data_IF_440969035186
#
_entry.id   IF_440969035186
#
_cell.length_a   1.000
_cell.length_b   1.000
_cell.length_c   1.000
_cell.angle_alpha   90.00
_cell.angle_beta   90.00
_cell.angle_gamma   90.00
#
_symmetry.space_group_name_H-M   'P 1'
#
loop_
_entity.id
_entity.type
_entity.pdbx_description
1 polymer ?
#
# COMPACT_ATOMS: atom_id res chain seq x y z
N UNK A 1 -4.51 16.91 41.81
CA UNK A 1 -5.66 17.23 40.34
C UNK A 1 -4.94 16.07 39.09
N UNK A 2 -5.67 15.90 38.46
CA UNK A 2 -5.67 14.73 37.39
C UNK A 2 -5.23 15.59 36.43
N UNK A 3 -4.08 14.79 35.65
CA UNK A 3 -3.94 15.83 34.59
C UNK A 3 -4.74 14.36 33.25
N UNK A 4 -4.88 15.79 32.46
CA UNK A 4 -5.59 15.15 31.03
C UNK A 4 -4.53 14.45 30.56
N UNK A 5 -4.67 13.01 30.00
CA UNK A 5 -4.63 12.21 28.73
C UNK A 5 -5.00 12.87 27.40
N UNK A 6 -4.33 13.21 26.41
CA UNK A 6 -4.51 13.17 25.00
C UNK A 6 -5.03 11.84 24.12
N UNK A 7 -6.46 11.28 24.58
CA UNK A 7 -6.37 9.86 24.07
C UNK A 7 -6.88 9.85 22.94
N UNK A 8 -7.22 10.83 22.44
CA UNK A 8 -8.81 11.12 21.65
C UNK A 8 -8.03 10.78 19.77
N UNK A 9 -6.89 11.81 19.65
CA UNK A 9 -6.09 11.63 18.22
C UNK A 9 -6.05 10.09 17.95
N UNK A 10 -5.33 9.39 18.51
CA UNK A 10 -5.11 7.99 18.64
C UNK A 10 -6.13 7.24 18.35
N UNK A 11 -7.65 6.91 18.63
CA UNK A 11 -8.37 6.83 18.52
C UNK A 11 -9.08 6.95 17.34
N UNK A 12 -9.24 8.01 16.50
CA UNK A 12 -9.80 8.71 15.67
C UNK A 12 -8.91 8.02 14.17
N UNK A 13 -7.73 7.84 14.27
CA UNK A 13 -6.50 7.34 13.36
C UNK A 13 -6.67 5.73 12.92
N UNK A 14 -6.56 4.94 14.59
CA UNK A 14 -6.78 3.32 14.31
C UNK A 14 -8.38 3.20 13.73
N UNK A 15 -9.29 3.99 13.99
CA UNK A 15 -10.43 3.47 13.59
C UNK A 15 -10.76 4.20 11.72
N UNK A 16 -9.90 5.57 11.71
CA UNK A 16 -10.01 5.06 10.05
C UNK A 16 -9.21 4.16 9.14
N UNK A 17 -7.81 3.80 10.35
CA UNK A 17 -6.98 2.54 9.06
C UNK A 17 -7.87 1.77 9.26
N UNK A 18 -8.92 1.04 10.34
CA UNK A 18 -9.76 -0.05 10.39
C UNK A 18 -10.46 -0.03 8.69
N UNK A 19 -11.21 1.26 9.28
CA UNK A 19 -12.31 1.94 7.89
C UNK A 19 -11.03 1.47 6.57
N UNK A 20 -9.96 1.90 6.20
CA UNK A 20 -8.93 1.51 4.98
C UNK A 20 -8.71 0.49 4.77
N UNK A 21 -8.30 -0.18 5.85
CA UNK A 21 -7.81 -1.92 5.90
C UNK A 21 -9.34 -2.75 5.41
N UNK A 22 -10.36 -2.17 5.44
CA UNK A 22 -11.75 -2.99 4.81
C UNK A 22 -12.44 -2.43 3.66
N UNK A 23 -11.64 -1.44 3.47
CA UNK A 23 -11.94 -0.63 1.83
C UNK A 23 -11.07 -1.67 0.81
N UNK A 24 -9.55 -1.80 1.06
CA UNK A 24 -8.69 -2.74 0.63
C UNK A 24 -9.42 -4.47 0.29
N UNK A 25 -9.79 -4.79 2.05
CA UNK A 25 -10.70 -5.59 1.80
C UNK A 25 -11.70 -6.33 0.54
N UNK A 26 -12.22 -5.25 0.06
CA UNK A 26 -13.34 -5.28 -0.43
C UNK A 26 -12.63 -4.98 -2.16
N UNK A 27 -11.59 -4.16 -1.99
CA UNK A 27 -11.02 -4.43 -3.79
C UNK A 27 -10.60 -5.38 -4.06
N UNK A 28 -9.66 -6.34 -3.13
CA UNK A 28 -9.00 -7.28 -3.21
C UNK A 28 -10.28 -8.42 -3.35
N UNK A 29 -11.18 -8.53 -2.48
CA UNK A 29 -12.41 -9.22 -2.76
C UNK A 29 -13.18 -9.32 -4.12
N UNK A 30 -12.86 -8.36 -4.28
CA UNK A 30 -13.49 -7.77 -5.75
C UNK A 30 -12.87 -8.33 -7.00
N UNK A 31 -11.83 -8.72 -6.91
CA UNK A 31 -10.88 -9.24 -7.97
C UNK A 31 -11.17 -10.65 -8.48
N UNK A 32 -10.78 -11.36 -9.20
CA UNK A 32 -11.25 -12.72 -10.21
C UNK A 32 -9.64 -13.11 -10.31
N UNK A 33 -9.84 -14.64 -10.37
CA UNK A 33 -9.01 -15.57 -10.80
C UNK A 33 -7.64 -15.27 -10.46
N UNK A 34 -6.60 -14.70 -10.87
CA UNK A 34 -5.09 -14.99 -10.78
C UNK A 34 -4.81 -13.71 -9.92
N UNK A 35 -5.46 -12.49 -10.27
CA UNK A 35 -5.10 -11.31 -10.04
C UNK A 35 -5.42 -11.29 -8.35
N UNK A 36 -6.72 -11.76 -8.12
CA UNK A 36 -7.08 -11.80 -6.57
C UNK A 36 -5.63 -12.74 -6.04
N UNK A 37 -5.40 -13.71 -6.40
CA UNK A 37 -4.54 -14.16 -5.38
C UNK A 37 -3.18 -13.51 -5.76
N UNK A 38 -2.63 -12.92 -6.79
CA UNK A 38 -1.38 -11.98 -6.84
C UNK A 38 -1.59 -10.77 -5.66
N UNK A 39 -2.47 -9.98 -6.11
CA UNK A 39 -2.99 -8.85 -4.85
C UNK A 39 -2.88 -9.21 -3.47
N UNK A 40 -3.28 -10.59 -3.29
CA UNK A 40 -3.80 -11.17 -1.83
C UNK A 40 -1.95 -10.91 -1.22
N UNK A 41 -1.28 -11.40 -1.99
CA UNK A 41 0.24 -11.86 -1.33
C UNK A 41 1.15 -10.73 -1.41
N UNK A 42 0.88 -9.70 -3.09
CA UNK A 42 1.65 -8.23 -2.35
C UNK A 42 0.93 -7.45 -1.38
N UNK A 43 -0.25 -7.32 -1.06
CA UNK A 43 -0.56 -7.17 0.69
C UNK A 43 0.24 -7.64 1.64
N UNK A 44 -0.32 -9.27 1.46
CA UNK A 44 0.70 -9.70 2.67
C UNK A 44 1.99 -9.59 3.17
N UNK A 45 3.17 -9.06 1.96
CA UNK A 45 4.52 -8.94 1.78
C UNK A 45 4.36 -7.69 2.16
N UNK A 46 3.53 -6.73 1.53
CA UNK A 46 3.84 -5.20 1.76
C UNK A 46 3.76 -5.44 3.44
N UNK A 47 2.09 -5.66 4.06
CA UNK A 47 2.10 -5.43 5.80
C UNK A 47 3.34 -6.37 6.08
N UNK A 48 4.35 -7.71 5.59
CA UNK A 48 4.83 -8.10 6.74
C UNK A 48 6.21 -7.28 6.87
N UNK A 49 6.54 -6.33 5.95
CA UNK A 49 7.96 -5.64 5.41
C UNK A 49 8.47 -4.72 6.64
N UNK A 50 7.38 -3.59 7.15
CA UNK A 50 7.67 -2.93 8.30
C UNK A 50 6.58 -2.74 9.44
N UNK A 51 6.37 -2.49 10.12
CA UNK A 51 5.21 -2.09 11.25
C UNK A 51 4.59 -0.71 11.30
N UNK A 52 5.74 0.29 10.55
CA UNK A 52 5.67 1.88 10.35
C UNK A 52 4.91 1.73 9.47
N UNK A 53 4.50 0.89 8.33
CA UNK A 53 3.72 1.27 6.93
C UNK A 53 1.89 1.40 7.27
N UNK A 54 1.83 2.33 6.57
CA UNK A 54 0.25 2.82 6.85
C UNK A 54 -0.44 2.72 5.28
N UNK A 55 -1.59 2.01 4.96
CA UNK A 55 -2.45 1.38 4.53
C UNK A 55 -3.27 2.75 3.78
N UNK A 56 -3.48 3.42 2.31
CA UNK A 56 -4.38 4.12 2.09
C UNK A 56 -4.78 3.75 1.13
N UNK A 57 -5.67 4.35 0.81
CA UNK A 57 -6.64 4.26 -0.96
C UNK A 57 -6.45 6.00 -1.25
N UNK A 58 -5.83 5.30 -2.79
CA UNK A 58 -5.66 6.61 -3.72
C UNK A 58 -5.80 6.03 -5.19
N UNK A 59 -6.82 7.17 -5.46
CA UNK A 59 -7.42 6.64 -6.99
C UNK A 59 -7.96 5.47 -6.92
N UNK A 60 -8.54 5.06 -6.35
CA UNK A 60 -9.65 3.76 -6.14
C UNK A 60 -8.63 2.61 -5.74
N UNK A 61 -7.44 2.35 -5.52
CA UNK A 61 -6.17 1.27 -5.36
C UNK A 61 -5.52 1.21 -4.27
N UNK A 62 -5.32 0.41 -3.80
CA UNK A 62 -4.03 0.21 -2.10
C UNK A 62 -2.69 0.98 -2.67
N UNK A 63 -2.85 2.25 -1.52
CA UNK A 63 -1.78 2.84 -1.40
C UNK A 63 -0.84 2.31 -0.14
N UNK A 64 0.27 2.63 0.37
CA UNK A 64 1.53 2.58 1.60
C UNK A 64 2.16 3.39 1.86
N UNK A 65 2.04 4.21 3.03
CA UNK A 65 3.11 5.39 3.39
C UNK A 65 3.49 4.88 4.45
N UNK A 66 5.05 5.52 4.56
CA UNK A 66 5.55 5.53 5.84
C UNK A 66 6.03 6.94 6.11
N UNK A 67 5.73 7.72 7.89
CA UNK A 67 5.44 8.89 7.94
C UNK A 67 4.70 9.99 7.00
N UNK A 68 3.65 8.92 6.67
CA UNK A 68 2.88 10.01 5.02
C UNK A 68 3.87 10.45 3.81
N UNK A 69 4.87 9.31 3.81
CA UNK A 69 5.31 9.29 2.18
C UNK A 69 4.93 7.95 1.56
N UNK A 70 4.66 8.68 0.27
CA UNK A 70 4.13 7.02 -0.70
C UNK A 70 5.35 6.47 -0.60
N UNK A 71 5.80 4.81 -0.61
CA UNK A 71 6.16 3.72 -0.56
C UNK A 71 6.15 3.27 -1.63
N UNK A 72 4.93 2.85 -2.00
CA UNK A 72 4.28 1.41 -2.83
C UNK A 72 2.90 1.57 -3.25
N UNK A 73 2.37 0.86 -3.83
CA UNK A 73 1.21 0.28 -4.00
C UNK A 73 1.10 -0.39 -4.88
N UNK A 74 -0.48 -1.29 -5.10
CA UNK A 74 -0.89 -1.99 -6.15
C UNK A 74 -1.89 -1.64 -7.30
N UNK A 75 -1.93 -2.07 -8.05
CA UNK A 75 -3.24 -2.12 -9.22
C UNK A 75 -3.28 -3.43 -10.07
N UNK A 76 -4.84 -3.81 -9.85
CA UNK A 76 -5.05 -5.04 -10.75
C UNK A 76 -5.35 -3.72 -11.90
N UNK A 77 -4.73 -4.35 -13.36
CA UNK A 77 -4.94 -3.76 -14.56
C UNK A 77 -5.65 -5.14 -15.45
N UNK A 78 -6.19 -4.68 -16.51
CA UNK A 78 -6.97 -5.86 -17.49
C UNK A 78 -6.11 -7.25 -17.86
N UNK A 79 -4.99 -7.20 -18.06
CA UNK A 79 -3.88 -7.95 -18.01
C UNK A 79 -2.89 -8.26 -17.29
N UNK A 80 -2.49 -7.48 -16.44
CA UNK A 80 -1.66 -7.43 -15.30
C UNK A 80 -2.15 -6.93 -14.10
N UNK A 81 -1.08 -6.98 -12.79
CA UNK A 81 -1.21 -6.45 -11.46
C UNK A 81 -0.05 -6.07 -11.46
N UNK A 82 -0.22 -4.52 -11.54
CA UNK A 82 1.44 -3.46 -11.38
C UNK A 82 1.67 -3.66 -10.29
N UNK A 83 2.57 -3.73 -9.47
CA UNK A 83 3.26 -3.43 -8.26
C UNK A 83 3.92 -1.98 -8.20
N UNK A 84 3.42 -0.68 -8.03
CA UNK A 84 4.06 0.61 -8.28
C UNK A 84 5.43 1.15 -6.68
N UNK A 85 6.39 1.09 -7.44
CA UNK A 85 7.27 1.79 -6.21
C UNK A 85 7.88 3.45 -7.06
N UNK A 86 7.24 4.06 -5.79
CA UNK A 86 7.06 5.30 -5.64
C UNK A 86 8.63 6.07 -6.19
N UNK A 87 9.36 5.61 -5.28
CA UNK A 87 10.85 6.00 -5.43
C UNK A 87 11.90 4.96 -6.09
N UNK A 88 11.20 4.22 -6.68
CA UNK A 88 11.89 2.83 -7.36
C UNK A 88 12.74 3.18 -8.49
N UNK A 89 13.12 4.35 -9.05
CA UNK A 89 14.48 4.80 -9.64
C UNK A 89 15.55 4.92 -8.71
N UNK A 90 15.47 5.00 -7.55
CA UNK A 90 16.42 5.02 -6.54
C UNK A 90 16.59 3.73 -6.24
N UNK A 91 16.19 2.60 -6.07
CA UNK A 91 16.18 1.50 -5.95
C UNK A 91 17.55 0.69 -6.34
N UNK A 92 18.57 0.08 -6.07
CA UNK A 92 18.94 -1.16 -6.20
C UNK A 92 18.30 -2.74 -6.86
N UNK A 93 18.47 -2.15 -8.43
CA UNK A 93 17.72 -3.50 -9.40
C UNK A 93 18.87 -4.83 -9.73
N UNK A 94 19.45 -5.28 -8.90
CA UNK A 94 20.49 -6.04 -9.59
C UNK A 94 19.61 -7.17 -10.22
N UNK A 95 18.51 -7.71 -10.64
CA UNK A 95 18.14 -8.49 -11.47
C UNK A 95 17.26 -7.96 -12.21
N UNK A 96 17.25 -6.63 -12.59
CA UNK A 96 16.33 -6.23 -13.76
C UNK A 96 14.99 -6.35 -13.89
N UNK A 97 14.29 -6.45 -12.25
CA UNK A 97 13.06 -6.59 -12.58
C UNK A 97 12.13 -5.19 -12.37
N UNK A 98 12.96 -3.98 -12.23
CA UNK A 98 11.85 -3.12 -12.11
C UNK A 98 12.13 -2.09 -13.69
N UNK A 99 10.59 -2.42 -13.90
CA UNK A 99 10.50 -1.73 -15.51
C UNK A 99 9.72 0.12 -15.08
N UNK A 100 10.24 0.83 -16.38
CA UNK A 100 9.29 1.96 -16.69
C UNK A 100 10.64 2.95 -16.64
N UNK A 101 10.23 4.33 -17.48
CA UNK A 101 11.11 5.46 -17.88
C UNK A 101 10.82 6.59 -17.16
N UNK A 102 9.98 6.46 -15.60
CA UNK A 102 9.26 7.54 -14.66
C UNK A 102 10.39 8.72 -14.34
N UNK A 103 10.70 9.55 -14.14
CA UNK A 103 11.50 10.38 -13.10
C UNK A 103 11.79 9.97 -11.59
N UNK A 104 10.64 9.25 -11.35
CA UNK A 104 10.88 8.39 -9.53
C UNK A 104 10.37 7.32 -9.51
N UNK A 105 9.25 7.37 -10.31
CA UNK A 105 8.01 6.02 -9.86
C UNK A 105 8.63 5.06 -10.53
N UNK A 106 8.56 3.71 -10.29
CA UNK A 106 8.38 2.49 -11.22
C UNK A 106 7.36 1.60 -11.00
N UNK A 107 7.98 0.20 -11.79
CA UNK A 107 7.01 -0.86 -11.28
C UNK A 107 7.12 -1.98 -11.63
N UNK A 108 6.75 -3.28 -10.84
CA UNK A 108 7.29 -4.65 -11.65
C UNK A 108 5.61 -4.76 -12.73
#
# INVERSE_FOLDING_TARGET
MRQKIPHFKKQAAIRKQTSLSLVIDEYVGSLAGWKKVVSEKLRQLIRGSSRELTEEVKWGWPCYTVGGKSICGFMAMKDTVNFVLYLGADLDDPNDLIEGSGKSMRHV
#
